data_IF_372140952709
#
_entry.id   IF_372140952709
#
_cell.length_a   1.000
_cell.length_b   1.000
_cell.length_c   1.000
_cell.angle_alpha   90.00
_cell.angle_beta   90.00
_cell.angle_gamma   90.00
#
_symmetry.space_group_name_H-M   'P 1'
#
loop_
_entity.id
_entity.type
_entity.pdbx_description
1 polymer ?
#
# COMPACT_ATOMS: atom_id res chain seq x y z
N UNK A 1 45.55 26.96 -48.08
CA UNK A 1 46.59 26.22 -48.11
C UNK A 1 46.81 25.58 -46.69
N UNK A 2 46.54 24.56 -46.76
CA UNK A 2 47.29 23.74 -45.29
C UNK A 2 46.80 22.33 -46.05
N UNK A 3 48.08 21.50 -45.12
CA UNK A 3 48.57 20.08 -46.18
C UNK A 3 47.99 19.04 -45.41
N UNK A 4 47.36 18.08 -46.24
CA UNK A 4 47.43 16.26 -46.37
C UNK A 4 47.21 16.04 -45.45
N UNK A 5 45.42 15.48 -44.95
CA UNK A 5 45.40 14.44 -44.43
C UNK A 5 45.93 12.99 -44.87
N UNK A 6 46.24 12.37 -44.77
CA UNK A 6 47.08 10.97 -45.55
C UNK A 6 46.31 10.02 -44.51
N UNK A 7 45.13 9.81 -45.21
CA UNK A 7 44.84 8.25 -44.25
C UNK A 7 45.38 6.97 -44.98
N UNK A 8 46.03 6.75 -44.35
CA UNK A 8 47.05 5.48 -44.51
C UNK A 8 45.86 4.48 -44.30
N UNK A 9 46.36 3.63 -45.44
CA UNK A 9 46.07 2.63 -46.21
C UNK A 9 46.24 1.37 -45.22
N UNK A 10 45.49 1.15 -43.95
CA UNK A 10 46.11 0.39 -42.80
C UNK A 10 45.81 -0.92 -43.61
N UNK A 11 47.04 -1.70 -43.41
CA UNK A 11 47.11 -2.78 -44.02
C UNK A 11 46.38 -4.11 -43.67
N UNK A 12 45.83 -5.39 -44.04
CA UNK A 12 45.20 -6.58 -43.46
C UNK A 12 45.75 -7.06 -42.15
N UNK A 13 47.00 -7.00 -42.33
CA UNK A 13 47.69 -7.21 -41.20
C UNK A 13 47.32 -6.40 -39.72
N UNK A 14 47.54 -4.84 -39.78
CA UNK A 14 47.68 -3.80 -38.73
C UNK A 14 45.83 -3.95 -38.41
N UNK A 15 44.99 -4.50 -39.25
CA UNK A 15 43.59 -4.45 -38.35
C UNK A 15 43.58 -5.50 -37.74
N UNK A 16 43.97 -6.41 -38.18
CA UNK A 16 44.30 -8.10 -37.47
C UNK A 16 44.45 -7.93 -36.10
N UNK A 17 45.66 -7.25 -36.24
CA UNK A 17 46.61 -7.02 -35.03
C UNK A 17 46.04 -6.01 -33.82
N UNK A 18 45.12 -5.09 -34.52
CA UNK A 18 44.70 -4.01 -33.45
C UNK A 18 42.84 -4.69 -33.39
N UNK A 19 43.13 -5.63 -33.94
CA UNK A 19 41.23 -6.54 -33.25
C UNK A 19 41.51 -7.38 -32.23
N UNK A 20 42.98 -8.26 -32.41
CA UNK A 20 43.28 -9.02 -31.32
C UNK A 20 43.63 -8.47 -30.09
N UNK A 21 44.22 -7.26 -30.08
CA UNK A 21 45.11 -6.15 -28.81
C UNK A 21 42.84 -5.26 -28.22
N UNK A 22 42.20 -5.28 -29.16
CA UNK A 22 41.09 -4.59 -28.66
C UNK A 22 39.99 -5.88 -27.78
N UNK A 23 40.35 -6.87 -28.83
CA UNK A 23 39.50 -8.08 -27.66
C UNK A 23 40.63 -8.61 -26.63
N UNK A 24 41.52 -8.84 -26.56
CA UNK A 24 42.50 -8.94 -25.39
C UNK A 24 41.78 -7.91 -24.01
N UNK A 25 42.11 -6.62 -24.72
CA UNK A 25 41.51 -5.17 -23.85
C UNK A 25 40.23 -5.56 -23.14
N UNK A 26 38.79 -6.03 -24.14
CA UNK A 26 37.60 -5.82 -23.56
C UNK A 26 37.90 -7.08 -22.92
N UNK A 27 38.55 -8.41 -23.14
CA UNK A 27 38.49 -9.25 -22.55
C UNK A 27 39.08 -8.99 -21.01
N UNK A 28 39.97 -8.39 -20.55
CA UNK A 28 40.19 -8.24 -19.43
C UNK A 28 39.73 -7.12 -18.59
N UNK A 29 38.95 -5.50 -19.67
CA UNK A 29 37.86 -4.97 -18.66
C UNK A 29 36.40 -6.02 -18.19
N UNK A 30 36.17 -7.03 -18.97
CA UNK A 30 35.17 -7.87 -18.79
C UNK A 30 35.39 -9.05 -17.70
N UNK A 31 36.66 -9.16 -17.31
CA UNK A 31 37.11 -10.25 -16.42
C UNK A 31 36.97 -9.33 -14.97
N UNK A 32 37.60 -8.24 -15.39
CA UNK A 32 37.52 -7.53 -14.14
C UNK A 32 35.80 -6.65 -13.36
N UNK A 33 34.75 -6.67 -14.28
CA UNK A 33 33.73 -6.81 -14.07
C UNK A 33 32.83 -7.93 -13.42
N UNK A 34 33.59 -8.68 -13.91
CA UNK A 34 32.78 -9.96 -13.54
C UNK A 34 33.65 -10.41 -12.16
N UNK A 35 34.77 -10.22 -11.65
CA UNK A 35 35.37 -10.33 -10.52
C UNK A 35 34.92 -9.29 -9.04
N UNK A 36 34.57 -8.48 -9.79
CA UNK A 36 34.19 -7.38 -8.85
C UNK A 36 32.56 -7.63 -8.62
N UNK A 37 31.85 -8.27 -9.37
CA UNK A 37 30.78 -8.54 -9.32
C UNK A 37 30.24 -9.56 -8.11
N UNK A 38 31.55 -11.03 -8.31
CA UNK A 38 31.51 -11.67 -7.41
C UNK A 38 31.99 -11.63 -6.47
N UNK A 39 32.76 -10.75 -6.31
CA UNK A 39 33.93 -10.08 -4.78
C UNK A 39 32.38 -9.43 -4.61
N UNK A 40 31.68 -8.41 -4.60
CA UNK A 40 30.52 -8.09 -4.00
C UNK A 40 29.25 -8.74 -3.74
N UNK A 41 28.87 -9.65 -4.55
CA UNK A 41 27.87 -10.89 -4.27
C UNK A 41 28.37 -11.83 -3.11
N UNK A 42 29.73 -12.39 -2.77
CA UNK A 42 30.48 -12.58 -1.69
C UNK A 42 30.69 -12.09 -0.16
N UNK A 43 30.39 -10.85 -0.76
CA UNK A 43 30.79 -9.97 1.06
C UNK A 43 29.63 -9.54 0.95
N UNK A 44 28.38 -9.55 0.68
CA UNK A 44 27.28 -9.34 1.13
C UNK A 44 26.64 -10.11 1.98
N UNK A 45 26.36 -9.18 3.31
CA UNK A 45 25.68 -9.37 4.93
C UNK A 45 26.82 -10.47 5.81
N UNK A 46 27.75 -9.59 6.08
CA UNK A 46 28.84 -10.42 6.85
C UNK A 46 29.60 -12.01 6.31
N UNK A 47 30.35 -11.51 4.83
CA UNK A 47 30.24 -12.64 3.84
C UNK A 47 29.42 -14.20 4.38
N UNK A 48 28.00 -14.31 3.71
CA UNK A 48 27.41 -14.75 4.20
C UNK A 48 27.20 -16.13 3.34
N UNK A 49 27.91 -15.28 1.94
CA UNK A 49 27.82 -16.47 0.81
C UNK A 49 29.17 -16.45 0.73
N UNK A 50 30.42 -15.96 1.54
CA UNK A 50 31.73 -16.56 1.13
C UNK A 50 31.76 -17.88 2.30
N UNK A 51 30.69 -17.88 3.65
CA UNK A 51 30.74 -18.79 4.82
C UNK A 51 30.54 -20.34 4.06
N UNK A 52 29.18 -19.78 2.73
CA UNK A 52 28.54 -20.92 2.65
C UNK A 52 29.41 -21.72 1.60
N UNK A 53 30.18 -20.85 0.51
CA UNK A 53 31.09 -22.01 -0.63
C UNK A 53 32.01 -22.38 0.09
N UNK A 54 32.69 -21.50 1.33
CA UNK A 54 34.09 -22.28 1.93
C UNK A 54 33.85 -23.23 2.53
N UNK A 55 32.71 -23.59 3.00
CA UNK A 55 31.93 -25.02 3.98
C UNK A 55 31.61 -25.38 3.30
N UNK A 56 31.07 -25.76 1.53
CA UNK A 56 31.14 -26.36 0.27
C UNK A 56 32.09 -27.16 -0.17
N UNK A 57 33.30 -26.17 -0.03
CA UNK A 57 34.37 -26.79 -0.80
C UNK A 57 35.65 -27.27 0.28
N UNK A 58 34.61 -27.48 1.26
CA UNK A 58 35.45 -28.10 2.34
C UNK A 58 37.04 -27.15 2.88
N UNK A 59 37.46 -25.70 2.94
CA UNK A 59 38.36 -24.89 2.60
C UNK A 59 38.11 -23.94 4.22
N UNK A 60 37.47 -24.94 5.00
CA UNK A 60 37.24 -24.25 6.73
C UNK A 60 38.00 -23.54 7.23
N UNK A 61 39.25 -23.87 6.83
CA UNK A 61 41.02 -23.37 7.24
C UNK A 61 41.04 -21.99 6.61
N UNK A 62 40.14 -21.64 6.02
CA UNK A 62 40.48 -20.28 5.60
C UNK A 62 39.22 -19.10 6.11
N UNK A 63 38.50 -19.58 6.77
CA UNK A 63 37.63 -18.53 7.35
C UNK A 63 38.27 -18.08 9.07
N UNK A 64 38.13 -16.92 9.06
CA UNK A 64 38.80 -16.31 9.77
C UNK A 64 38.36 -16.87 11.54
N UNK A 65 38.99 -16.35 12.33
CA UNK A 65 38.55 -17.07 13.39
C UNK A 65 37.62 -15.71 13.84
N UNK A 66 36.12 -16.42 14.42
CA UNK A 66 35.08 -15.59 14.67
C UNK A 66 35.65 -14.68 15.99
N UNK A 67 35.44 -13.52 15.75
CA UNK A 67 35.58 -12.29 16.71
C UNK A 67 34.79 -12.71 17.81
N UNK A 68 35.56 -13.27 19.16
CA UNK A 68 35.26 -14.05 20.38
C UNK A 68 33.47 -12.89 20.59
N UNK A 69 32.64 -13.67 21.34
CA UNK A 69 31.57 -13.24 21.44
C UNK A 69 31.63 -12.10 22.25
N UNK A 70 30.96 -10.61 22.36
CA UNK A 70 31.38 -9.64 23.22
C UNK A 70 30.94 -10.25 24.62
N UNK A 71 31.54 -10.30 25.94
CA UNK A 71 31.39 -10.37 26.91
C UNK A 71 29.57 -9.48 27.40
N UNK A 72 28.68 -10.13 26.92
CA UNK A 72 27.30 -9.53 27.71
C UNK A 72 27.59 -9.46 29.36
N UNK A 73 28.42 -8.72 29.93
CA UNK A 73 27.62 -8.51 31.32
C UNK A 73 26.20 -8.06 31.41
N UNK A 74 25.81 -9.34 31.53
CA UNK A 74 24.49 -9.09 31.98
C UNK A 74 24.88 -8.43 33.46
N UNK A 75 25.13 -7.34 33.56
CA UNK A 75 25.02 -6.60 35.43
C UNK A 75 23.52 -6.66 35.13
N UNK A 76 22.94 -7.32 36.19
CA UNK A 76 21.69 -7.27 36.55
C UNK A 76 20.79 -6.36 36.38
N UNK A 77 20.71 -6.49 35.17
CA UNK A 77 19.32 -5.24 34.83
C UNK A 77 18.63 -4.77 35.96
N UNK A 78 19.67 -3.70 36.14
CA UNK A 78 18.88 -2.68 37.61
C UNK A 78 17.45 -2.58 36.50
N UNK A 79 16.34 -2.19 37.12
CA UNK A 79 15.14 -1.78 37.05
C UNK A 79 15.03 -0.43 36.89
N UNK A 80 15.86 0.10 36.02
CA UNK A 80 15.55 1.62 35.70
C UNK A 80 14.07 1.78 35.73
N UNK A 81 13.33 2.24 36.42
CA UNK A 81 12.03 2.96 36.19
C UNK A 81 11.95 3.33 35.09
N UNK A 82 11.22 3.15 34.06
CA UNK A 82 11.11 4.20 32.84
C UNK A 82 10.58 5.10 32.58
N UNK A 83 10.85 6.24 33.82
CA UNK A 83 10.44 7.49 33.80
C UNK A 83 12.11 8.27 33.48
N UNK A 84 12.63 8.67 32.11
CA UNK A 84 13.57 9.40 31.78
C UNK A 84 14.06 8.69 31.26
N UNK A 85 13.95 7.76 30.23
CA UNK A 85 14.45 7.14 28.75
C UNK A 85 13.51 7.46 27.56
N UNK A 86 12.41 7.61 27.99
CA UNK A 86 11.12 8.00 26.84
C UNK A 86 10.40 9.22 27.14
N UNK A 87 10.62 10.38 25.67
CA UNK A 87 9.64 11.25 26.18
C UNK A 87 8.55 11.13 26.21
N UNK A 88 7.85 12.05 27.55
CA UNK A 88 6.40 11.63 28.18
C UNK A 88 5.51 11.07 27.34
N UNK A 89 5.18 11.64 25.74
CA UNK A 89 4.80 11.71 24.34
C UNK A 89 4.48 10.24 24.55
N UNK A 90 5.51 9.21 24.08
CA UNK A 90 5.39 7.60 24.26
C UNK A 90 5.58 6.88 25.47
N UNK A 91 4.99 6.83 26.49
CA UNK A 91 4.61 6.57 27.86
C UNK A 91 3.28 7.15 28.26
N UNK A 92 2.56 8.11 27.76
CA UNK A 92 1.39 8.09 27.69
C UNK A 92 1.00 7.24 26.80
N UNK A 93 -0.09 6.07 28.05
CA UNK A 93 -0.93 5.44 26.53
C UNK A 93 -1.96 6.60 26.46
N UNK A 94 -1.89 7.03 25.04
CA UNK A 94 -2.84 6.98 24.17
C UNK A 94 -3.42 5.60 23.83
N UNK A 95 -4.88 5.75 24.50
CA UNK A 95 -5.82 4.69 23.89
C UNK A 95 -5.29 5.04 22.29
N UNK A 96 -4.90 4.18 21.66
CA UNK A 96 -5.28 3.80 20.08
C UNK A 96 -6.81 3.86 20.55
N UNK A 97 -7.48 5.25 20.28
CA UNK A 97 -9.21 5.19 20.48
C UNK A 97 -9.54 4.28 19.82
N UNK A 98 -10.48 3.45 20.79
CA UNK A 98 -10.34 1.74 20.30
C UNK A 98 -10.74 1.08 19.21
N UNK A 99 -10.24 0.22 18.64
CA UNK A 99 -10.92 0.02 17.44
C UNK A 99 -12.02 -0.38 17.76
N UNK A 100 -12.85 0.56 17.21
CA UNK A 100 -14.74 -0.13 17.37
C UNK A 100 -15.07 -0.72 16.02
N UNK A 101 -15.67 -2.07 16.37
CA UNK A 101 -15.49 -2.70 15.58
C UNK A 101 -17.18 -2.34 14.92
N UNK A 102 -17.43 -1.79 13.84
CA UNK A 102 -17.94 -1.47 13.50
C UNK A 102 -18.92 -2.99 12.63
N UNK A 103 -20.07 -3.21 12.78
CA UNK A 103 -20.30 -3.84 11.94
C UNK A 103 -21.02 -3.72 10.27
N UNK A 104 -20.56 -4.32 9.34
CA UNK A 104 -20.75 -4.02 8.24
C UNK A 104 -22.13 -3.75 7.99
N UNK A 105 -22.49 -2.93 7.41
CA UNK A 105 -24.10 -2.18 6.95
C UNK A 105 -24.46 -3.45 6.45
N UNK A 106 -25.81 -3.84 6.71
CA UNK A 106 -26.62 -5.18 6.10
C UNK A 106 -27.29 -4.95 4.76
N UNK A 107 -26.91 -3.54 4.11
CA UNK A 107 -27.69 -3.09 3.10
C UNK A 107 -27.36 -3.47 1.73
N UNK A 108 -28.23 -4.40 1.20
CA UNK A 108 -27.60 -4.96 -0.19
C UNK A 108 -26.81 -3.90 -1.51
N UNK A 109 -26.31 -4.27 -1.86
CA UNK A 109 -25.85 -3.63 -2.52
C UNK A 109 -26.35 -2.84 -3.87
N UNK A 110 -27.72 -3.13 -4.10
CA UNK A 110 -28.81 -2.53 -4.73
C UNK A 110 -29.29 -1.81 -3.87
N UNK A 111 -29.39 -1.62 -2.90
CA UNK A 111 -30.11 -1.08 -1.90
C UNK A 111 -29.55 0.17 -1.28
N UNK A 112 -28.02 0.02 -1.29
CA UNK A 112 -27.09 0.91 -0.85
C UNK A 112 -26.68 2.07 -2.27
N UNK A 113 -27.27 1.69 -3.76
CA UNK A 113 -27.11 1.70 -4.79
C UNK A 113 -28.15 3.21 -4.75
N UNK A 114 -29.29 2.58 -4.60
CA UNK A 114 -30.75 3.40 -4.48
C UNK A 114 -30.70 4.43 -3.17
N UNK A 115 -29.86 4.25 -2.16
CA UNK A 115 -29.43 4.82 -1.08
C UNK A 115 -28.77 6.34 -1.73
N UNK A 116 -28.31 6.32 -2.79
CA UNK A 116 -27.41 7.31 -3.39
C UNK A 116 -28.05 8.30 -4.22
N UNK A 117 -29.52 7.89 -4.63
CA UNK A 117 -30.63 8.26 -5.00
C UNK A 117 -31.55 9.31 -3.51
N UNK A 118 -30.81 9.67 -2.75
CA UNK A 118 -31.42 9.96 -1.45
C UNK A 118 -33.08 10.86 -1.94
N UNK A 119 -32.45 11.80 -3.17
CA UNK A 119 -33.39 13.13 -3.73
C UNK A 119 -34.55 12.70 -4.51
N UNK A 120 -34.87 11.69 -4.94
CA UNK A 120 -35.33 11.14 -6.19
C UNK A 120 -35.64 11.94 -7.74
N UNK A 121 -34.35 12.80 -7.96
CA UNK A 121 -33.72 13.70 -8.86
C UNK A 121 -32.82 13.06 -10.07
N UNK A 122 -32.16 12.07 -9.37
CA UNK A 122 -30.67 11.70 -10.10
C UNK A 122 -30.76 10.26 -9.90
N UNK A 123 -30.39 9.76 -11.64
CA UNK A 123 -31.03 7.90 -11.35
C UNK A 123 -29.53 7.44 -11.33
N UNK A 124 -29.92 6.90 -10.30
CA UNK A 124 -28.94 5.69 -9.82
C UNK A 124 -28.79 4.22 -10.61
N UNK A 125 -27.98 3.87 -11.30
CA UNK A 125 -28.33 2.93 -12.00
C UNK A 125 -27.69 1.45 -11.58
N UNK A 126 -28.18 0.68 -11.25
CA UNK A 126 -27.77 -0.75 -10.86
C UNK A 126 -27.63 -1.76 -11.86
N UNK A 127 -26.26 -2.23 -11.95
CA UNK A 127 -26.63 -3.43 -12.78
C UNK A 127 -26.18 -5.02 -11.94
N UNK A 128 -26.45 -6.19 -12.25
CA UNK A 128 -25.56 -7.03 -11.69
C UNK A 128 -26.21 -7.95 -12.66
N UNK A 129 -24.24 -8.79 -13.07
CA UNK A 129 -24.06 -10.28 -14.06
C UNK A 129 -23.23 -10.88 -13.13
N UNK A 130 -24.06 -12.01 -13.20
CA UNK A 130 -23.33 -13.60 -12.87
C UNK A 130 -22.67 -13.12 -11.75
N UNK A 131 -23.49 -12.70 -10.69
CA UNK A 131 -22.73 -12.23 -9.22
C UNK A 131 -22.05 -10.82 -9.04
N UNK A 132 -20.97 -10.32 -10.18
CA UNK A 132 -20.70 -8.98 -10.59
C UNK A 132 -21.92 -8.03 -10.60
N UNK A 133 -21.28 -6.92 -9.63
CA UNK A 133 -22.25 -5.90 -9.62
C UNK A 133 -21.38 -4.29 -10.00
N UNK A 134 -22.51 -3.65 -10.68
CA UNK A 134 -21.92 -2.19 -10.90
C UNK A 134 -23.00 -1.40 -10.29
N UNK A 135 -23.03 -0.36 -9.60
CA UNK A 135 -23.72 0.73 -9.33
C UNK A 135 -23.20 1.73 -9.90
N UNK A 136 -23.84 2.77 -10.66
CA UNK A 136 -23.29 4.00 -11.66
C UNK A 136 -23.99 5.56 -10.79
N UNK A 137 -23.68 6.66 -10.28
CA UNK A 137 -24.26 7.32 -9.78
C UNK A 137 -24.00 8.77 -10.49
N UNK A 138 -24.78 9.43 -10.96
CA UNK A 138 -23.94 11.08 -11.41
C UNK A 138 -24.88 11.98 -11.09
N UNK A 139 -24.58 13.36 -10.65
CA UNK A 139 -25.07 14.45 -10.38
C UNK A 139 -24.42 15.69 -10.68
N UNK A 140 -25.14 16.46 -11.23
CA UNK A 140 -25.00 17.88 -11.69
C UNK A 140 -25.19 19.21 -10.64
N UNK A 141 -24.58 19.99 -10.48
CA UNK A 141 -24.38 21.01 -9.66
C UNK A 141 -24.82 22.50 -10.14
N UNK A 142 -25.14 23.39 -9.77
CA UNK A 142 -25.31 24.70 -10.85
C UNK A 142 -25.87 24.58 -12.22
N UNK A 143 -26.09 26.02 -12.75
CA UNK A 143 -26.44 25.79 -13.99
C UNK A 143 -25.59 26.47 -15.27
N UNK A 144 -24.35 26.80 -14.36
CA UNK A 144 -23.07 27.16 -15.49
C UNK A 144 -22.96 26.43 -17.27
N UNK A 145 -22.62 27.03 -17.87
CA UNK A 145 -22.75 26.06 -19.10
C UNK A 145 -21.56 24.60 -18.89
N UNK A 146 -20.26 24.52 -17.68
CA UNK A 146 -19.65 23.98 -17.78
C UNK A 146 -20.66 23.50 -15.71
N UNK A 147 -21.70 22.84 -15.74
CA UNK A 147 -21.78 22.74 -14.34
C UNK A 147 -20.73 21.99 -13.78
N UNK A 148 -20.38 22.13 -12.33
CA UNK A 148 -19.69 21.16 -11.36
C UNK A 148 -20.50 19.88 -11.15
N UNK A 149 -19.86 18.72 -11.05
CA UNK A 149 -20.23 17.71 -11.10
C UNK A 149 -19.95 16.13 -9.87
N UNK A 150 -20.30 15.76 -9.89
CA UNK A 150 -20.26 14.38 -9.25
C UNK A 150 -20.62 13.00 -9.90
N UNK A 151 -19.57 12.02 -10.18
CA UNK A 151 -19.67 10.66 -10.73
C UNK A 151 -19.02 9.61 -9.60
N UNK A 152 -20.07 8.63 -8.90
CA UNK A 152 -19.73 7.80 -8.48
C UNK A 152 -19.82 6.30 -9.19
N UNK A 153 -18.58 5.35 -9.18
CA UNK A 153 -18.86 3.92 -9.58
C UNK A 153 -18.54 3.06 -8.47
N UNK A 154 -19.37 2.03 -7.85
CA UNK A 154 -19.18 1.06 -6.77
C UNK A 154 -19.04 -0.10 -7.99
N UNK A 155 -18.49 -1.03 -7.29
CA UNK A 155 -18.33 -2.15 -7.96
C UNK A 155 -17.84 -2.98 -7.14
N UNK A 156 -18.69 -4.51 -7.04
CA UNK A 156 -18.42 -5.62 -6.00
C UNK A 156 -18.40 -6.48 -6.70
N UNK A 157 -18.53 -8.48 -6.03
CA UNK A 157 -19.10 -9.23 -6.21
C UNK A 157 -19.73 -9.92 -5.17
N UNK A 158 -20.74 -11.01 -5.55
CA UNK A 158 -21.83 -11.12 -4.72
C UNK A 158 -22.59 -10.08 -3.38
N UNK A 159 -22.82 -10.34 -2.92
CA UNK A 159 -23.50 -9.08 -1.73
C UNK A 159 -22.99 -8.68 -0.99
N UNK A 160 -21.71 -9.04 -0.63
CA UNK A 160 -21.02 -8.00 0.61
C UNK A 160 -19.71 -7.94 0.05
N UNK A 161 -19.20 -8.70 -0.83
CA UNK A 161 -17.85 -8.19 -1.48
C UNK A 161 -17.51 -6.86 -2.26
N UNK A 162 -17.83 -5.98 -1.93
CA UNK A 162 -17.19 -4.59 -2.35
C UNK A 162 -15.93 -4.63 -2.99
N UNK A 163 -15.48 -4.42 -4.59
CA UNK A 163 -14.10 -4.40 -4.55
C UNK A 163 -13.40 -2.60 -5.16
N UNK A 164 -14.45 -1.94 -5.63
CA UNK A 164 -14.06 -0.68 -5.64
C UNK A 164 -14.82 0.00 -5.75
N UNK A 165 -14.69 1.14 -5.12
CA UNK A 165 -15.36 2.80 -4.44
C UNK A 165 -14.91 3.68 -5.62
N UNK A 166 -15.61 4.43 -6.33
CA UNK A 166 -14.70 5.48 -7.21
C UNK A 166 -15.38 6.75 -7.13
N UNK A 167 -15.21 7.93 -6.50
CA UNK A 167 -16.05 9.11 -7.08
C UNK A 167 -14.49 9.78 -7.49
N UNK A 168 -15.59 10.70 -8.34
CA UNK A 168 -14.85 11.79 -9.45
C UNK A 168 -15.48 13.01 -8.89
N UNK A 169 -14.81 14.24 -9.07
CA UNK A 169 -15.66 15.33 -8.46
C UNK A 169 -14.71 16.07 -9.72
N UNK A 170 -15.62 16.80 -10.11
CA UNK A 170 -15.23 18.27 -11.46
C UNK A 170 -15.61 19.38 -10.42
N UNK A 171 -14.90 19.99 -10.44
CA UNK A 171 -15.14 21.75 -9.81
C UNK A 171 -14.70 22.38 -10.45
N UNK A 172 -15.85 22.60 -11.26
CA UNK A 172 -15.83 23.71 -12.90
C UNK A 172 -16.31 24.70 -12.58
N UNK A 173 -17.53 24.39 -11.34
CA UNK A 173 -17.85 25.89 -10.80
C UNK A 173 -17.58 26.33 -9.21
N UNK A 174 -16.68 26.99 -9.26
CA UNK A 174 -16.18 27.53 -7.83
C UNK A 174 -17.29 27.91 -6.89
N UNK A 175 -18.70 28.58 -7.45
CA UNK A 175 -19.65 28.28 -6.44
C UNK A 175 -20.21 26.88 -5.73
N UNK A 176 -19.95 26.12 -5.93
CA UNK A 176 -20.88 24.40 -6.45
C UNK A 176 -19.38 24.02 -5.37
N UNK A 177 -18.38 24.37 -5.59
CA UNK A 177 -17.41 23.51 -4.78
C UNK A 177 -17.21 22.52 -3.34
N UNK A 178 -17.62 23.89 -2.55
CA UNK A 178 -18.86 23.00 -1.26
C UNK A 178 -19.65 21.88 -1.00
N UNK A 179 -20.77 22.23 -2.31
CA UNK A 179 -21.92 21.06 -2.33
C UNK A 179 -21.27 20.08 -3.27
N UNK A 180 -20.56 20.37 -4.13
CA UNK A 180 -19.95 18.89 -4.37
C UNK A 180 -18.89 18.15 -3.38
N UNK A 181 -18.40 18.25 -2.51
CA UNK A 181 -17.38 18.14 -1.55
C UNK A 181 -18.40 17.40 -0.60
N UNK A 182 -19.15 18.13 0.13
CA UNK A 182 -20.32 17.55 1.05
C UNK A 182 -20.92 16.53 0.27
N UNK A 183 -21.92 16.50 -1.09
CA UNK A 183 -22.31 15.42 -1.69
C UNK A 183 -21.33 13.95 -1.69
N UNK A 184 -19.81 14.25 -2.44
CA UNK A 184 -19.11 13.12 -1.98
C UNK A 184 -19.07 12.41 -0.68
N UNK A 185 -18.95 13.35 0.57
CA UNK A 185 -18.88 12.82 1.29
C UNK A 185 -20.60 12.03 2.26
N UNK A 186 -21.34 12.89 1.98
CA UNK A 186 -22.75 12.25 1.95
C UNK A 186 -22.97 10.90 1.18
N UNK A 187 -22.48 10.48 -0.45
CA UNK A 187 -22.39 8.92 -0.64
C UNK A 187 -21.56 8.34 -0.21
N UNK A 188 -20.31 8.74 0.30
CA UNK A 188 -19.71 7.74 1.21
C UNK A 188 -20.47 6.98 2.26
N UNK A 189 -21.59 7.75 2.77
CA UNK A 189 -22.18 7.25 4.15
C UNK A 189 -23.42 7.18 3.74
N UNK A 190 -24.29 7.27 2.59
CA UNK A 190 -25.21 6.82 2.12
C UNK A 190 -25.23 5.28 1.67
N UNK A 191 -23.70 5.23 0.68
CA UNK A 191 -23.50 3.95 0.01
C UNK A 191 -23.22 2.71 1.50
N UNK A 192 -22.97 3.58 2.63
CA UNK A 192 -22.82 2.27 3.63
C UNK A 192 -21.13 2.02 3.49
N UNK A 193 -20.28 2.36 3.22
CA UNK A 193 -18.85 2.25 3.76
C UNK A 193 -18.79 2.07 5.11
N UNK A 194 -18.28 0.99 5.49
CA UNK A 194 -17.71 0.79 6.87
C UNK A 194 -16.33 1.24 7.42
N UNK A 195 -16.42 2.56 7.01
CA UNK A 195 -15.41 3.97 7.48
C UNK A 195 -15.08 4.09 9.21
N UNK A 196 -14.87 3.90 9.99
CA UNK A 196 -14.33 4.98 11.14
C UNK A 196 -14.63 5.90 11.65
N UNK A 197 -15.45 6.23 12.28
CA UNK A 197 -14.92 8.20 12.34
C UNK A 197 -13.86 9.13 12.43
N UNK A 198 -13.14 7.86 12.49
CA UNK A 198 -11.83 8.55 11.99
C UNK A 198 -11.21 8.51 10.54
N UNK A 199 -11.36 7.70 10.02
CA UNK A 199 -11.48 7.42 8.76
C UNK A 199 -12.00 8.59 7.44
N UNK A 200 -13.92 9.31 8.02
CA UNK A 200 -14.60 9.98 8.00
C UNK A 200 -13.93 10.90 8.17
N UNK A 201 -13.69 11.32 9.21
CA UNK A 201 -12.59 12.65 9.97
C UNK A 201 -11.55 13.06 8.82
N UNK A 202 -10.93 12.00 8.61
CA UNK A 202 -9.72 12.16 7.43
C UNK A 202 -9.97 12.53 6.29
N UNK A 203 -10.90 11.95 5.60
CA UNK A 203 -11.52 12.33 4.46
C UNK A 203 -12.48 13.66 4.44
N UNK A 204 -13.02 14.09 5.59
CA UNK A 204 -13.67 15.67 5.81
C UNK A 204 -12.73 16.39 5.65
N UNK A 205 -11.32 16.08 6.55
CA UNK A 205 -10.78 17.31 6.42
C UNK A 205 -9.89 17.82 4.78
N UNK A 206 -9.95 16.40 4.50
CA UNK A 206 -8.64 16.42 2.81
C UNK A 206 -9.60 16.88 1.64
N UNK A 207 -10.37 16.18 1.92
CA UNK A 207 -11.60 16.46 0.38
C UNK A 207 -11.72 18.09 0.52
N UNK A 208 -11.88 18.94 1.48
CA UNK A 208 -12.29 20.24 1.16
C UNK A 208 -10.55 21.16 0.55
N UNK A 209 -9.59 20.84 1.39
CA UNK A 209 -8.62 20.96 1.18
C UNK A 209 -7.94 20.66 -0.38
N UNK A 210 -8.02 19.67 -0.84
CA UNK A 210 -7.85 19.18 -2.20
C UNK A 210 -6.64 18.89 -2.24
N UNK A 211 -6.00 18.69 -1.02
CA UNK A 211 -4.86 17.62 -0.97
C UNK A 211 -4.52 16.41 -1.31
N UNK A 212 -3.59 15.75 -2.36
CA UNK A 212 -4.05 14.51 -2.54
C UNK A 212 -3.16 13.98 -1.71
N UNK A 213 -3.74 12.47 -1.86
CA UNK A 213 -2.98 11.51 -0.74
C UNK A 213 -2.94 10.07 -1.23
N UNK A 214 -2.35 9.11 -0.75
CA UNK A 214 -2.50 7.82 -0.62
C UNK A 214 -2.01 7.13 0.87
N UNK A 215 -2.94 7.34 1.08
CA UNK A 215 -3.12 6.40 2.66
C UNK A 215 -3.87 5.53 2.89
N UNK A 216 -3.60 4.41 3.59
CA UNK A 216 -4.24 3.08 3.85
C UNK A 216 -4.33 3.59 5.65
N UNK A 217 -5.94 3.24 5.16
CA UNK A 217 -6.52 3.94 6.94
C UNK A 217 -7.56 2.66 7.29
N UNK A 218 -7.23 1.36 8.13
CA UNK A 218 -7.95 0.70 8.32
C UNK A 218 -8.02 -0.88 7.27
N UNK A 219 -9.33 -0.81 6.84
CA UNK A 219 -9.60 -2.05 6.11
C UNK A 219 -9.95 -1.52 4.44
N UNK A 220 -9.42 -0.11 4.72
CA UNK A 220 -9.18 0.46 2.77
C UNK A 220 -7.82 1.19 2.62
N UNK A 221 -7.72 1.20 1.55
CA UNK A 221 -6.52 1.41 0.69
C UNK A 221 -7.44 2.90 0.10
N UNK A 222 -7.30 4.27 0.24
CA UNK A 222 -7.82 5.71 -0.33
C UNK A 222 -6.96 6.22 -1.13
N UNK A 223 -6.95 6.67 -2.27
CA UNK A 223 -6.27 7.33 -3.04
C UNK A 223 -7.40 8.83 -3.54
N UNK A 224 -6.66 9.71 -2.79
CA UNK A 224 -7.16 11.26 -4.05
C UNK A 224 -5.92 11.63 -4.89
N UNK A 225 -6.24 11.77 -6.13
CA UNK A 225 -5.40 12.48 -6.70
C UNK A 225 -6.17 13.27 -7.82
N UNK A 226 -5.46 14.54 -8.53
CA UNK A 226 -6.24 15.62 -9.80
C UNK A 226 -5.92 14.83 -10.61
N UNK A 227 -7.13 14.23 -11.70
CA UNK A 227 -6.89 14.29 -13.21
C UNK A 227 -5.64 15.07 -14.09
N UNK A 228 -4.99 14.01 -14.64
CA UNK A 228 -3.61 14.63 -15.33
C UNK A 228 -4.03 16.15 -16.42
N UNK A 229 -5.45 16.10 -17.10
CA UNK A 229 -5.95 16.86 -17.97
C UNK A 229 -6.66 17.71 -17.61
N UNK A 230 -6.77 17.86 -16.26
CA UNK A 230 -7.62 19.15 -15.64
C UNK A 230 -7.69 19.59 -14.32
N UNK A 231 -7.25 20.57 -13.88
CA UNK A 231 -6.71 21.05 -12.16
C UNK A 231 -7.80 20.99 -11.41
N UNK A 232 -9.10 21.28 -11.86
CA UNK A 232 -10.62 21.35 -11.13
C UNK A 232 -11.17 19.70 -11.40
N UNK A 233 -10.39 18.48 -11.86
CA UNK A 233 -11.01 17.30 -11.69
C UNK A 233 -10.42 16.43 -10.42
N UNK A 234 -11.12 15.88 -9.88
CA UNK A 234 -10.17 14.94 -8.60
C UNK A 234 -10.74 13.75 -8.91
N UNK A 235 -10.29 12.69 -8.57
CA UNK A 235 -10.43 11.21 -8.27
C UNK A 235 -10.32 10.29 -6.98
N UNK A 236 -11.27 10.43 -6.18
CA UNK A 236 -11.48 9.45 -5.15
C UNK A 236 -11.52 8.35 -5.12
N UNK A 237 -10.09 7.55 -4.94
CA UNK A 237 -10.30 5.63 -4.90
C UNK A 237 -10.09 5.48 -3.88
N UNK A 238 -11.83 4.51 -3.04
CA UNK A 238 -11.49 3.64 -1.73
C UNK A 238 -11.24 1.97 -2.95
N UNK A 239 -10.47 1.17 -1.71
CA UNK A 239 -10.47 0.03 -2.45
C UNK A 239 -10.18 -0.81 -1.22
N UNK A 240 -11.50 -1.67 -0.60
CA UNK A 240 -11.44 -2.60 0.45
C UNK A 240 -9.90 -3.69 0.19
N UNK A 241 -9.13 -3.70 1.69
CA UNK A 241 -7.92 -4.54 2.02
C UNK A 241 -8.45 -5.77 1.93
N UNK A 242 -7.71 -6.64 1.14
CA UNK A 242 -8.12 -8.25 1.52
C UNK A 242 -8.05 -8.53 3.35
N UNK A 243 -9.11 -8.87 4.10
CA UNK A 243 -8.66 -9.44 4.92
C UNK A 243 -7.36 -10.57 5.21
N UNK A 244 -6.30 -10.13 5.55
CA UNK A 244 -5.02 -11.24 5.86
C UNK A 244 -4.73 -12.11 6.84
N UNK A 245 -6.40 -12.09 7.49
CA UNK A 245 -6.91 -13.31 8.43
C UNK A 245 -8.09 -13.51 8.54
N UNK A 246 -7.88 -14.63 7.84
CA UNK A 246 -9.48 -15.66 7.85
C UNK A 246 -9.41 -16.31 9.15
N UNK A 247 -10.30 -16.80 9.52
CA UNK A 247 -11.13 -17.90 10.74
C UNK A 247 -10.56 -18.72 10.52
N UNK A 248 -10.15 -19.46 9.40
CA UNK A 248 -10.03 -21.05 9.26
C UNK A 248 -8.50 -21.27 8.94
N UNK A 249 -7.51 -19.61 9.18
CA UNK A 249 -6.20 -20.21 8.79
C UNK A 249 -5.72 -20.68 10.10
N UNK A 250 -5.80 -22.02 10.23
CA UNK A 250 -4.61 -22.92 10.82
C UNK A 250 -2.72 -22.29 10.52
N UNK A 251 -2.75 -21.24 10.90
CA UNK A 251 -1.21 -20.65 10.61
C UNK A 251 -0.39 -21.86 11.32
N UNK A 252 0.61 -22.97 9.95
CA UNK A 252 1.18 -23.84 10.43
C UNK A 252 2.38 -23.02 10.54
N UNK A 253 2.42 -23.13 11.92
CA UNK A 253 4.32 -22.72 12.29
C UNK A 253 4.78 -23.08 11.59
N UNK A 254 5.94 -22.88 10.70
CA UNK A 254 7.10 -22.97 10.14
C UNK A 254 8.26 -22.53 10.83
N UNK A 255 8.91 -23.03 12.13
CA UNK A 255 10.11 -23.40 11.93
C UNK A 255 10.50 -22.27 12.49
N UNK A 256 10.64 -21.80 13.82
CA UNK A 256 11.71 -21.14 14.45
C UNK A 256 12.92 -21.29 15.12
N UNK A 257 13.87 -20.69 14.29
CA UNK A 257 15.27 -20.28 14.40
C UNK A 257 15.11 -19.22 15.59
N UNK A 258 15.53 -19.16 16.36
CA UNK A 258 15.55 -17.97 17.49
C UNK A 258 16.29 -16.46 17.49
N UNK A 259 15.90 -15.73 16.91
CA UNK A 259 16.44 -14.13 17.18
C UNK A 259 15.32 -13.35 17.65
N UNK A 260 14.94 -12.74 18.85
CA UNK A 260 13.70 -11.25 18.75
C UNK A 260 12.06 -11.92 18.28
N UNK A 261 11.35 -13.06 19.69
CA UNK A 261 9.93 -13.36 19.05
C UNK A 261 9.35 -12.07 18.94
N UNK A 262 9.13 -11.53 17.68
CA UNK A 262 7.73 -10.54 17.77
C UNK A 262 7.04 -11.38 18.15
N UNK A 263 6.31 -11.38 18.98
CA UNK A 263 4.87 -11.69 18.85
C UNK A 263 3.83 -11.45 18.14
N UNK A 264 3.23 -11.87 16.88
CA UNK A 264 2.29 -11.33 15.80
C UNK A 264 1.00 -11.89 16.69
N UNK A 265 0.57 -10.89 17.70
CA UNK A 265 -0.79 -11.20 17.96
C UNK A 265 -1.65 -11.22 16.93
N UNK A 266 -2.38 -12.32 16.38
CA UNK A 266 -3.37 -12.27 15.77
C UNK A 266 -4.86 -12.20 16.80
N UNK A 267 -5.45 -10.94 16.50
CA UNK A 267 -6.44 -10.72 17.29
C UNK A 267 -7.48 -11.75 16.87
N UNK A 268 -7.74 -12.70 17.78
CA UNK A 268 -8.59 -13.88 16.47
C UNK A 268 -9.88 -13.66 16.84
N UNK A 269 -10.88 -13.99 16.18
CA UNK A 269 -12.01 -13.88 15.68
C UNK A 269 -13.25 -14.13 17.11
N UNK A 270 -13.61 -12.66 17.60
CA UNK A 270 -14.14 -12.84 18.62
C UNK A 270 -15.76 -13.04 18.16
N UNK A 271 -16.42 -14.47 18.82
CA UNK A 271 -17.10 -15.01 18.99
C UNK A 271 -18.21 -14.31 19.49
N UNK A 272 -18.90 -13.00 18.81
CA UNK A 272 -20.23 -12.69 18.85
C UNK A 272 -21.07 -13.30 19.25
N UNK A 273 -21.63 -14.02 20.75
CA UNK A 273 -22.30 -14.60 20.88
C UNK A 273 -23.69 -13.90 20.77
N UNK A 274 -24.84 -14.58 19.75
CA UNK A 274 -25.90 -14.06 19.87
C UNK A 274 -26.64 -13.92 20.86
N UNK A 275 -26.95 -12.59 21.10
CA UNK A 275 -27.91 -12.09 22.03
C UNK A 275 -29.34 -12.91 22.10
N UNK A 276 -29.22 -13.47 23.30
CA UNK A 276 -31.12 -14.01 23.86
C UNK A 276 -31.61 -12.84 23.74
N UNK A 277 -32.42 -12.46 22.59
CA UNK A 277 -33.51 -12.08 22.29
C UNK A 277 -34.76 -12.56 23.00
N UNK A 278 -34.79 -11.77 24.24
CA UNK A 278 -35.76 -11.66 25.11
C UNK A 278 -37.24 -11.61 24.01
N UNK A 279 -37.73 -12.85 24.56
CA UNK A 279 -39.22 -13.07 23.95
C UNK A 279 -39.85 -11.73 25.06
N UNK A 280 -40.66 -10.63 23.87
CA UNK A 280 -41.91 -9.97 24.91
C UNK A 280 -42.70 -10.74 25.39
N UNK A 281 -43.13 -10.62 26.80
CA UNK A 281 -44.39 -11.45 27.66
C UNK A 281 -45.16 -10.58 27.21
N UNK A 282 -46.02 -11.72 27.25
CA UNK A 282 -47.58 -11.04 26.63
C UNK A 282 -48.51 -10.76 28.56
#
# INVERSE_FOLDING_TARGET
MRPGERAGLLTPADLRRRRRKNVFIFGLVLATVLISLVATVLAVNNGRNYRRLVRQAGLEHYLLPAAPPPRLRVDRQRQIPPRGLYPSRLLQPRLERGATFLAAPDSSPSESCDNLDASGKEEASFKSVQGDWECLFYREFGSAPEPASLFIQARGSEADNLRTFRIKLSLTDSSQDRAVVKAAMESVNLFGLALSPESRAYLSERLPARREFNSVVENYRMTFSREMTDERRFNLLILPRPMTAGCDSTATAAGAGAHAQTYHLSVGCLALRPGTLGKPQS
#
